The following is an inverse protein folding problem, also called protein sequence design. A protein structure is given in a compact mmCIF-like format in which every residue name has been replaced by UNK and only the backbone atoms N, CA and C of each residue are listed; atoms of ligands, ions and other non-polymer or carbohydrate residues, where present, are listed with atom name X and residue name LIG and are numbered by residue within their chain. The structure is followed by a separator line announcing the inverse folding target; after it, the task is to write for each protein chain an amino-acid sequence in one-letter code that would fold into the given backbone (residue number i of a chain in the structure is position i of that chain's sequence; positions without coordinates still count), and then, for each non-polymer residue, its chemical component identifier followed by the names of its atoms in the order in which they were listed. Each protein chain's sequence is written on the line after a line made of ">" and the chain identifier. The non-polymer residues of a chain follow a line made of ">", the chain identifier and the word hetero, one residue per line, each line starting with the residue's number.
data_IF_339794430751
#
_entry.id   IF_339794430751
#
_cell.length_a   1.000
_cell.length_b   1.000
_cell.length_c   1.000
_cell.angle_alpha   90.00
_cell.angle_beta   90.00
_cell.angle_gamma   90.00
#
_symmetry.space_group_name_H-M   'P 1'
#
loop_
_entity.id
_entity.type
_entity.pdbx_description
1 polymer ?
#
# COMPACT_ATOMS: atom_id res chain seq x y z
N UNK A 1 12.44 12.30 9.45
CA UNK A 1 11.03 11.63 10.13
C UNK A 1 10.54 10.81 9.68
N UNK A 2 10.12 9.56 10.04
CA UNK A 2 9.60 8.28 9.57
C UNK A 2 8.45 8.47 9.57
N UNK A 3 7.60 7.90 8.35
CA UNK A 3 6.44 7.88 8.47
C UNK A 3 5.67 6.49 9.77
N UNK A 4 4.75 6.69 9.93
CA UNK A 4 4.14 5.43 10.74
C UNK A 4 3.77 4.00 10.61
N UNK A 5 3.87 3.63 9.13
CA UNK A 5 4.02 2.94 8.63
C UNK A 5 5.74 2.35 8.63
N UNK A 6 6.11 2.72 8.58
CA UNK A 6 8.00 2.36 8.54
C UNK A 6 7.98 2.19 9.86
N UNK A 7 7.62 2.62 10.62
CA UNK A 7 7.46 2.26 11.92
C UNK A 7 7.27 0.90 12.74
N UNK A 8 5.39 0.89 12.09
CA UNK A 8 5.11 -0.28 12.75
C UNK A 8 4.92 -1.69 11.17
N UNK A 9 5.67 -1.16 10.18
CA UNK A 9 6.11 -2.31 9.37
C UNK A 9 5.08 -2.99 8.22
N UNK A 10 3.94 -2.07 8.04
CA UNK A 10 3.07 -1.94 7.76
C UNK A 10 3.14 -2.12 6.09
N UNK A 11 3.84 -1.15 5.62
CA UNK A 11 4.12 -1.43 4.81
C UNK A 11 4.20 -2.24 3.54
N UNK A 12 4.80 -3.18 4.00
CA UNK A 12 4.76 -5.13 3.28
C UNK A 12 3.30 -5.51 3.17
N UNK A 13 2.72 -5.70 4.35
CA UNK A 13 1.26 -6.28 4.26
C UNK A 13 0.71 -5.12 3.33
N UNK A 14 1.00 -4.12 3.17
CA UNK A 14 -0.07 -3.18 2.62
C UNK A 14 0.20 -3.66 1.03
N UNK A 15 1.49 -3.49 0.71
CA UNK A 15 2.43 -4.02 -0.92
C UNK A 15 1.47 -5.27 -1.23
N UNK A 16 1.78 -6.43 -0.62
CA UNK A 16 1.16 -7.33 -0.88
C UNK A 16 -0.14 -8.02 -0.99
N UNK A 17 -1.16 -7.07 0.03
CA UNK A 17 -2.32 -6.87 -0.25
C UNK A 17 -2.99 -5.73 -1.35
N UNK A 18 -2.29 -5.48 -2.14
CA UNK A 18 -2.09 -4.69 -3.36
C UNK A 18 -1.98 -5.64 -4.60
N UNK A 19 -1.18 -6.35 -4.15
CA UNK A 19 -0.96 -7.75 -5.04
C UNK A 19 -2.21 -8.75 -5.46
N UNK A 20 -2.55 -8.69 -4.21
CA UNK A 20 -4.08 -9.47 -4.20
C UNK A 20 -5.32 -9.12 -4.17
N UNK A 21 -5.45 -8.12 -5.05
CA UNK A 21 -6.63 -6.79 -5.36
C UNK A 21 -7.43 -6.34 -4.86
N UNK A 22 -7.03 -6.35 -3.50
CA UNK A 22 -7.67 -5.45 -2.62
C UNK A 22 -7.71 -4.26 -2.44
N UNK A 23 -9.16 -3.62 -2.32
CA UNK A 23 -9.17 -1.80 -2.42
C UNK A 23 -8.98 -1.33 -1.04
N UNK A 24 -8.69 -0.27 -0.82
CA UNK A 24 -8.37 0.79 0.79
C UNK A 24 -8.72 0.46 1.44
N UNK A 25 -10.40 0.16 1.27
CA UNK A 25 -11.07 -0.31 2.73
C UNK A 25 -10.96 -1.73 3.00
N UNK A 26 -10.73 -2.99 2.21
CA UNK A 26 -10.40 -4.04 2.37
C UNK A 26 -9.28 -4.30 3.33
N UNK A 27 -8.16 -3.67 2.60
CA UNK A 27 -6.96 -3.29 3.23
C UNK A 27 -6.89 -2.87 4.68
N UNK A 28 -7.63 -1.56 4.93
CA UNK A 28 -8.08 -1.07 6.22
C UNK A 28 -8.43 -1.71 7.49
N UNK A 29 -9.22 -2.78 6.79
CA UNK A 29 -10.11 -3.78 7.49
C UNK A 29 -9.14 -4.67 8.10
N UNK A 30 -8.36 -5.27 7.05
CA UNK A 30 -7.59 -6.37 7.34
C UNK A 30 -6.39 -6.16 8.10
N UNK A 31 -5.95 -4.49 7.82
CA UNK A 31 -4.35 -4.51 9.12
C UNK A 31 -4.34 -3.50 9.97
N UNK A 32 -5.96 -3.06 10.49
CA UNK A 32 -6.61 -2.64 11.55
C UNK A 32 -6.33 -1.20 11.21
N UNK A 33 -6.25 -0.38 10.14
CA UNK A 33 -5.82 0.86 9.92
C UNK A 33 -6.94 1.20 9.10
N UNK A 34 -6.90 2.96 8.92
CA UNK A 34 -7.90 3.58 8.20
C UNK A 34 -7.66 3.81 6.96
N UNK A 35 -8.71 3.80 6.16
CA UNK A 35 -8.61 4.32 4.79
C UNK A 35 -7.47 5.23 4.83
N UNK A 36 -7.88 6.22 5.54
CA UNK A 36 -6.64 7.34 5.09
C UNK A 36 -5.53 7.18 5.23
N UNK A 37 -5.20 6.19 6.08
CA UNK A 37 -3.79 5.73 6.34
C UNK A 37 -3.28 4.38 5.07
N UNK A 38 -4.09 4.29 5.10
CA UNK A 38 -3.98 3.39 3.79
C UNK A 38 -3.78 3.93 2.18
N UNK A 39 -4.26 5.20 2.26
CA UNK A 39 -4.77 6.00 1.12
C UNK A 39 -2.54 6.86 1.03
N UNK A 40 -2.43 7.19 1.94
CA UNK A 40 -1.16 7.73 2.47
C UNK A 40 0.13 6.99 2.12
N UNK A 41 -0.20 5.69 2.45
CA UNK A 41 0.90 4.39 2.22
C UNK A 41 1.17 4.41 0.71
N UNK A 42 -0.28 3.65 -0.02
CA UNK A 42 -0.17 3.95 -0.89
C UNK A 42 0.09 4.99 -1.90
N UNK A 43 0.05 6.16 -1.81
CA UNK A 43 0.45 7.52 -2.39
C UNK A 43 1.98 7.62 -2.16
N UNK A 44 2.77 7.02 -1.10
CA UNK A 44 3.86 7.11 -0.45
C UNK A 44 4.61 6.34 -1.70
N UNK A 45 4.13 5.33 -1.64
CA UNK A 45 5.33 4.08 -2.63
C UNK A 45 4.73 4.14 -3.81
N UNK A 46 4.11 4.94 -4.47
CA UNK A 46 3.68 5.37 -5.57
C UNK A 46 4.87 6.64 -6.23
N UNK A 47 4.71 7.43 -5.06
CA UNK A 47 6.18 8.70 -5.29
C UNK A 47 7.36 7.78 -5.35
N UNK A 48 7.18 6.64 -4.52
CA UNK A 48 8.98 6.05 -4.04
C UNK A 48 9.11 5.14 -5.43
N UNK A 49 8.11 4.36 -6.23
CA UNK A 49 8.75 3.62 -7.25
C UNK A 49 8.64 4.69 -8.22
N UNK A 50 7.93 5.91 -8.97
CA UNK A 50 8.09 6.34 -9.33
C UNK A 50 6.72 6.00 -10.19
N UNK A 51 5.38 5.53 -10.10
CA UNK A 51 4.44 4.96 -10.58
C UNK A 51 3.06 5.94 -10.67
N UNK A 52 2.80 6.09 -11.64
CA UNK A 52 1.33 7.17 -12.09
C UNK A 52 0.58 6.72 -11.35
N UNK A 53 -0.32 5.29 -10.89
CA UNK A 53 -1.04 5.37 -10.13
C UNK A 53 -1.43 4.13 -9.55
N UNK A 54 -2.27 3.84 -8.81
CA UNK A 54 -2.81 2.45 -7.85
C UNK A 54 -2.67 0.94 -9.02
N UNK A 55 -3.22 1.51 -9.98
CA UNK A 55 -3.24 0.22 -10.97
C UNK A 55 -1.69 -0.45 -11.26
N UNK A 56 -1.07 0.53 -11.67
CA UNK A 56 0.32 0.44 -11.63
C UNK A 56 0.79 -0.50 -11.04
N UNK A 57 0.52 0.31 -9.51
CA UNK A 57 1.22 0.07 -8.18
C UNK A 57 0.68 -1.60 -8.46
N UNK A 58 -0.56 -1.95 -8.31
CA UNK A 58 -1.05 -3.40 -8.55
C UNK A 58 -0.72 -4.70 -9.02
N UNK A 59 -0.41 -3.97 -10.44
CA UNK A 59 0.39 -4.78 -11.35
C UNK A 59 1.87 -5.09 -11.29
N UNK A 60 2.30 -3.96 -10.82
CA UNK A 60 3.78 -4.31 -9.99
C UNK A 60 3.90 -5.08 -8.82
N UNK A 61 2.94 -4.53 -7.74
CA UNK A 61 3.01 -6.24 -6.75
C UNK A 61 2.72 -7.41 -6.98
N UNK A 62 1.77 -7.67 -8.09
CA UNK A 62 1.76 -9.20 -8.83
C UNK A 62 2.89 -9.49 -9.50
N UNK A 63 3.09 -8.68 -10.12
CA UNK A 63 4.28 -9.43 -10.81
C UNK A 63 5.65 -9.29 -10.54
N UNK A 64 5.74 -8.31 -9.54
CA UNK A 64 7.23 -8.61 -8.65
C UNK A 64 7.33 -9.40 -7.32
N UNK A 65 6.17 -9.94 -7.45
CA UNK A 65 6.24 -11.02 -6.07
C UNK A 65 7.24 -12.13 -5.77
#
# INVERSE_FOLDING_TARGET
>A
MRCFWEQTGVLGPIYHSLGEGLDDSEIAKKLGLTEVNVQNCIAWVLHFLKLKNRQELALYASAGA
#
